data_IF_932531392421
#
_entry.id   IF_932531392421
#
_cell.length_a   1.000
_cell.length_b   1.000
_cell.length_c   1.000
_cell.angle_alpha   90.00
_cell.angle_beta   90.00
_cell.angle_gamma   90.00
#
_symmetry.space_group_name_H-M   'P 1'
#
loop_
_entity.id
_entity.type
_entity.pdbx_description
1 polymer ?
#
# COMPACT_ATOMS: atom_id res chain seq x y z
N UNK A 1 33.46 26.40 6.36
CA UNK A 1 33.71 26.97 5.13
C UNK A 1 31.73 26.45 4.98
N UNK A 2 31.07 27.07 4.31
CA UNK A 2 29.63 26.69 3.97
C UNK A 2 29.90 25.67 2.56
N UNK A 3 29.50 24.89 2.72
CA UNK A 3 29.19 24.06 1.63
C UNK A 3 28.00 24.77 0.53
N UNK A 4 28.38 24.69 -1.13
CA UNK A 4 27.35 25.70 -1.90
C UNK A 4 26.41 24.91 -1.75
N UNK A 5 25.54 25.11 -1.50
CA UNK A 5 24.05 25.17 -1.80
C UNK A 5 23.47 24.93 -3.53
N UNK A 6 23.73 23.40 -4.00
CA UNK A 6 23.56 22.96 -5.39
C UNK A 6 22.03 23.68 -5.53
N UNK A 7 21.93 24.16 -6.66
CA UNK A 7 20.05 25.01 -7.39
C UNK A 7 19.90 23.50 -8.10
N UNK A 8 18.41 23.83 -7.83
CA UNK A 8 17.50 22.79 -7.74
C UNK A 8 17.62 21.99 -9.05
N UNK A 9 18.27 22.76 -10.42
CA UNK A 9 18.21 22.04 -11.60
C UNK A 9 19.85 21.38 -11.22
N UNK A 10 20.71 21.67 -11.05
CA UNK A 10 21.77 20.64 -10.53
C UNK A 10 21.44 19.21 -10.07
N UNK A 11 20.68 19.57 -8.57
CA UNK A 11 20.10 18.40 -7.63
C UNK A 11 18.95 17.23 -9.01
N UNK A 12 18.47 18.24 -10.25
CA UNK A 12 17.75 16.99 -10.61
C UNK A 12 18.64 16.56 -11.92
N UNK A 13 19.45 17.09 -12.17
CA UNK A 13 20.61 16.40 -13.00
C UNK A 13 21.30 14.96 -12.56
N UNK A 14 21.67 15.55 -11.13
CA UNK A 14 22.60 14.28 -10.35
C UNK A 14 21.74 13.39 -10.35
N UNK A 15 20.53 13.52 -9.88
CA UNK A 15 19.04 12.47 -9.63
C UNK A 15 19.30 11.62 -10.57
N UNK A 16 18.85 12.22 -11.93
CA UNK A 16 19.46 11.38 -13.05
C UNK A 16 20.42 10.63 -13.32
N UNK A 17 21.39 11.23 -13.23
CA UNK A 17 22.53 10.69 -13.43
C UNK A 17 22.45 9.54 -12.86
N UNK A 18 22.67 9.64 -11.21
CA UNK A 18 22.63 8.65 -10.54
C UNK A 18 21.78 7.31 -10.87
N UNK A 19 19.79 7.57 -11.15
CA UNK A 19 19.68 6.65 -11.81
C UNK A 19 19.23 6.00 -12.86
N UNK A 20 20.67 6.22 -13.83
CA UNK A 20 21.36 5.84 -14.98
C UNK A 20 22.67 4.88 -14.67
N UNK A 21 23.14 5.05 -13.43
CA UNK A 21 24.06 4.35 -12.31
C UNK A 21 23.43 3.00 -12.18
N UNK A 22 22.78 3.47 -11.21
CA UNK A 22 21.76 2.71 -10.60
C UNK A 22 21.92 1.74 -11.26
N UNK A 23 20.86 2.12 -12.49
CA UNK A 23 20.13 1.30 -13.24
C UNK A 23 21.22 0.12 -13.96
N UNK A 24 22.37 0.35 -14.16
CA UNK A 24 22.97 -0.62 -15.21
C UNK A 24 24.17 -1.15 -14.33
N UNK A 25 24.03 -0.83 -12.96
CA UNK A 25 24.97 -1.29 -11.72
C UNK A 25 24.45 -2.93 -11.53
N UNK A 26 25.67 -3.72 -11.01
CA UNK A 26 25.06 -5.12 -11.18
C UNK A 26 24.35 -5.24 -9.26
N UNK A 27 24.12 -6.21 -9.05
CA UNK A 27 23.21 -6.61 -7.35
C UNK A 27 24.49 -5.90 -6.84
N UNK A 28 25.87 -6.57 -6.39
CA UNK A 28 26.91 -6.16 -5.24
C UNK A 28 26.87 -4.61 -5.21
N UNK A 29 26.97 -3.82 -6.47
CA UNK A 29 27.17 -2.49 -6.58
C UNK A 29 25.62 -1.59 -6.44
N UNK A 30 24.47 -2.47 -6.75
CA UNK A 30 23.56 -1.49 -6.61
C UNK A 30 23.29 -1.39 -4.76
N UNK A 31 23.62 -2.77 -4.04
CA UNK A 31 23.91 -2.79 -2.46
C UNK A 31 24.82 -1.64 -1.84
N UNK A 32 25.78 -1.20 -2.04
CA UNK A 32 26.30 -0.61 -1.93
C UNK A 32 26.25 0.98 -2.17
N UNK A 33 25.15 1.04 -2.73
CA UNK A 33 24.60 2.95 -3.46
C UNK A 33 23.54 2.98 -2.63
N UNK A 34 22.85 1.89 -2.41
CA UNK A 34 21.50 2.27 -1.74
C UNK A 34 21.69 3.19 -0.54
N UNK A 35 22.51 3.27 0.40
CA UNK A 35 22.54 4.05 1.51
C UNK A 35 22.98 5.34 1.00
N UNK A 36 23.44 5.76 0.11
CA UNK A 36 23.50 7.36 -0.50
C UNK A 36 22.90 7.75 -1.53
N UNK A 37 22.23 7.03 -2.17
CA UNK A 37 20.69 7.66 -3.04
C UNK A 37 20.19 8.80 -2.48
N UNK A 38 19.84 9.67 -3.26
CA UNK A 38 19.58 10.93 -2.32
C UNK A 38 17.66 10.79 -2.32
N UNK A 39 16.85 11.24 -1.19
CA UNK A 39 15.58 11.29 -1.14
C UNK A 39 15.04 12.39 -2.05
N UNK A 40 13.78 12.30 -2.96
CA UNK A 40 13.39 13.00 -3.67
C UNK A 40 12.44 13.32 -4.01
N UNK A 41 11.89 14.51 -4.24
CA UNK A 41 10.54 14.05 -4.79
C UNK A 41 10.15 13.71 -6.65
N UNK A 42 9.30 13.11 -6.57
CA UNK A 42 9.03 12.95 -8.16
C UNK A 42 7.48 13.16 -8.62
N UNK A 43 6.95 13.19 -9.60
CA UNK A 43 5.69 13.61 -10.04
C UNK A 43 5.62 12.85 -11.56
N UNK A 44 4.22 12.14 -11.49
CA UNK A 44 3.58 11.31 -12.61
C UNK A 44 2.34 12.01 -12.69
N UNK A 45 1.75 11.42 -13.52
CA UNK A 45 0.55 12.24 -13.77
C UNK A 45 -0.39 13.74 -13.17
N UNK A 46 1.23 14.49 -12.45
CA UNK A 46 0.20 15.31 -11.78
C UNK A 46 0.67 14.66 -10.36
N UNK A 47 0.77 14.09 -9.73
CA UNK A 47 0.25 13.16 -8.28
C UNK A 47 2.15 13.66 -7.91
N UNK A 48 2.78 14.42 -6.38
CA UNK A 48 3.68 14.55 -5.80
C UNK A 48 3.91 13.18 -5.10
N UNK A 49 5.01 12.66 -5.02
CA UNK A 49 5.49 11.70 -4.18
C UNK A 49 6.75 12.17 -3.69
N UNK A 50 7.09 12.45 -2.03
CA UNK A 50 8.31 12.42 -1.54
C UNK A 50 8.86 10.50 -1.75
N UNK A 51 9.93 10.46 -2.12
CA UNK A 51 10.43 9.21 -2.12
C UNK A 51 11.73 8.91 -1.58
N UNK A 52 12.37 7.97 -0.27
CA UNK A 52 13.21 7.47 0.48
C UNK A 52 13.77 6.44 -0.38
N UNK A 53 15.00 6.20 -1.04
CA UNK A 53 15.17 4.97 -1.94
C UNK A 53 16.35 3.92 -1.43
N UNK A 54 16.37 4.69 0.19
CA UNK A 54 17.59 3.54 0.94
C UNK A 54 16.55 3.07 2.04
N UNK A 55 15.80 3.02 2.27
CA UNK A 55 14.85 2.26 3.40
C UNK A 55 14.10 1.12 3.05
N UNK A 56 13.35 1.53 2.05
CA UNK A 56 12.02 0.96 1.41
C UNK A 56 12.43 0.48 0.16
N UNK A 57 11.32 -0.47 -0.56
CA UNK A 57 11.66 -1.01 -1.99
C UNK A 57 10.98 -0.67 -3.01
N UNK A 58 9.67 0.07 -2.02
CA UNK A 58 8.68 0.67 -3.24
C UNK A 58 9.37 2.26 -3.51
N UNK A 59 9.11 3.18 -2.43
CA UNK A 59 10.20 3.76 -2.63
C UNK A 59 11.29 4.13 -3.78
N UNK A 60 12.60 3.04 -3.86
CA UNK A 60 13.41 3.06 -4.35
C UNK A 60 13.00 2.55 -6.06
N UNK A 61 11.71 1.79 -5.91
CA UNK A 61 10.99 1.79 -7.47
C UNK A 61 10.99 2.61 -8.02
N UNK A 62 9.77 3.55 -7.37
CA UNK A 62 9.50 4.57 -7.75
C UNK A 62 10.84 5.67 -7.69
N UNK A 63 11.43 5.96 -7.03
CA UNK A 63 12.91 6.88 -7.12
C UNK A 63 13.12 6.63 -8.70
N UNK A 64 13.67 5.17 -8.92
CA UNK A 64 14.06 4.43 -10.38
C UNK A 64 13.23 5.17 -11.35
N UNK A 65 11.89 4.68 -11.35
CA UNK A 65 11.37 4.31 -12.58
C UNK A 65 10.44 6.28 -12.75
N UNK A 66 10.19 6.75 -11.70
CA UNK A 66 9.53 7.71 -11.58
C UNK A 66 8.03 7.65 -11.57
N UNK A 67 7.63 6.24 -11.03
CA UNK A 67 6.13 6.12 -11.11
C UNK A 67 5.85 4.67 -10.10
N UNK A 68 4.73 4.33 -9.46
CA UNK A 68 4.69 3.10 -8.74
C UNK A 68 5.05 2.37 -9.66
N UNK A 69 5.43 0.85 -8.64
CA UNK A 69 6.36 -0.48 -9.48
C UNK A 69 4.62 -1.00 -9.96
N UNK A 70 3.97 -0.96 -9.44
CA UNK A 70 2.24 -1.69 -9.53
C UNK A 70 1.27 -1.02 -10.80
N UNK A 71 1.74 0.03 -11.64
CA UNK A 71 1.03 1.23 -12.05
C UNK A 71 -0.06 0.48 -12.86
N UNK A 72 -0.14 -0.80 -13.38
CA UNK A 72 -1.30 -1.21 -14.24
C UNK A 72 -2.60 -1.88 -12.70
N UNK A 73 -2.01 -2.41 -11.75
CA UNK A 73 -2.95 -2.36 -10.67
C UNK A 73 -3.55 -1.29 -10.20
N UNK A 74 -2.63 -0.19 -10.23
CA UNK A 74 -3.19 0.95 -9.65
C UNK A 74 -3.76 1.89 -10.59
N UNK A 75 -3.58 1.74 -11.69
CA UNK A 75 -4.90 1.84 -12.84
C UNK A 75 -6.24 2.03 -13.05
N UNK A 76 -6.31 0.08 -13.02
CA UNK A 76 -7.44 -0.18 -12.89
C UNK A 76 -7.98 0.09 -11.95
N UNK A 77 -7.98 0.31 -10.42
CA UNK A 77 -8.70 1.02 -9.46
C UNK A 77 -8.36 1.98 -9.80
N UNK A 78 -7.99 3.10 -9.94
CA UNK A 78 -8.45 4.60 -10.57
C UNK A 78 -9.18 4.69 -10.97
N UNK A 79 -9.60 3.78 -12.34
CA UNK A 79 -10.97 3.96 -13.73
C UNK A 79 -11.85 3.09 -12.96
N UNK A 80 -11.86 2.85 -11.42
CA UNK A 80 -12.88 1.72 -10.78
C UNK A 80 -13.57 3.29 -10.28
N UNK A 81 -12.51 4.11 -9.45
CA UNK A 81 -12.83 5.11 -8.20
C UNK A 81 -13.21 6.27 -9.20
N UNK A 82 -12.87 6.64 -10.48
CA UNK A 82 -12.69 7.90 -10.69
C UNK A 82 -13.93 8.73 -10.74
N UNK A 83 -13.92 10.03 -10.10
CA UNK A 83 -15.50 10.61 -10.11
C UNK A 83 -16.59 10.32 -9.13
N UNK A 84 -16.53 8.57 -8.53
CA UNK A 84 -16.92 8.00 -7.99
C UNK A 84 -17.16 8.44 -6.40
N UNK A 85 -18.07 8.84 -5.45
CA UNK A 85 -18.26 8.83 -4.43
C UNK A 85 -17.74 7.57 -3.44
N UNK A 86 -16.34 7.00 -3.49
CA UNK A 86 -15.96 5.46 -2.71
C UNK A 86 -15.87 5.87 -1.37
N UNK A 87 -15.49 4.95 -0.77
CA UNK A 87 -14.69 4.70 0.35
C UNK A 87 -13.89 3.07 -0.23
N UNK A 88 -12.66 4.09 0.40
CA UNK A 88 -11.67 3.19 -0.50
C UNK A 88 -10.47 2.66 0.86
N UNK A 89 -10.20 1.05 0.83
CA UNK A 89 -9.20 0.96 2.15
C UNK A 89 -8.62 0.16 1.44
N UNK A 90 -6.93 1.17 1.98
CA UNK A 90 -5.91 0.58 1.28
C UNK A 90 -4.86 -0.28 2.77
N UNK A 91 -4.84 -1.23 2.50
CA UNK A 91 -4.58 -2.59 3.75
C UNK A 91 -2.86 -2.60 3.03
N UNK A 92 -1.64 -2.07 3.85
CA UNK A 92 -0.60 -2.35 3.76
C UNK A 92 -0.25 -0.87 3.08
N UNK A 93 -0.63 -0.12 3.13
CA UNK A 93 -0.60 1.51 2.34
C UNK A 93 0.81 1.87 2.34
N UNK A 94 1.39 1.64 3.15
CA UNK A 94 3.07 1.86 2.76
C UNK A 94 3.64 2.97 2.47
N UNK A 95 4.36 3.92 2.12
CA UNK A 95 4.23 5.12 1.36
C UNK A 95 3.14 6.29 0.90
N UNK A 96 2.40 5.34 0.71
CA UNK A 96 1.26 6.02 -0.63
C UNK A 96 1.10 5.54 -1.69
N UNK A 97 1.49 4.57 -2.33
CA UNK A 97 1.56 4.76 -3.77
C UNK A 97 0.18 4.26 -4.12
N UNK A 98 -0.76 3.39 -3.27
CA UNK A 98 -2.43 3.56 -3.88
C UNK A 98 -2.63 4.48 -3.11
N UNK A 99 -2.65 4.68 -1.83
CA UNK A 99 -3.46 5.74 -1.32
C UNK A 99 -3.51 7.16 -1.81
N UNK A 100 -3.05 7.45 -2.16
CA UNK A 100 -2.60 9.43 -2.95
C UNK A 100 -3.10 9.05 -4.38
N UNK A 101 -2.94 8.40 -4.95
CA UNK A 101 -3.54 8.62 -6.42
C UNK A 101 -4.76 8.24 -5.97
N UNK A 102 -5.34 7.12 -5.66
CA UNK A 102 -7.01 6.92 -5.45
C UNK A 102 -7.67 8.32 -4.66
N UNK A 103 -6.95 8.46 -3.87
CA UNK A 103 -7.57 9.58 -2.91
C UNK A 103 -7.76 11.02 -3.98
N UNK A 104 -7.09 11.41 -4.96
CA UNK A 104 -7.09 12.14 -5.93
C UNK A 104 -8.09 11.87 -7.28
N UNK A 105 -8.39 10.53 -7.72
CA UNK A 105 -9.12 10.31 -8.72
C UNK A 105 -10.53 10.02 -8.19
N UNK A 106 -10.89 9.61 -6.79
CA UNK A 106 -12.18 9.39 -6.35
C UNK A 106 -13.02 10.83 -6.37
N UNK A 107 -14.38 10.53 -6.28
CA UNK A 107 -15.25 12.15 -6.86
C UNK A 107 -15.32 12.87 -5.15
N UNK A 108 -16.24 13.43 -5.39
CA UNK A 108 -16.41 14.25 -4.00
C UNK A 108 -17.24 13.57 -2.80
N UNK A 109 -17.22 13.71 -1.79
CA UNK A 109 -17.66 12.54 -0.55
C UNK A 109 -16.74 11.52 -0.43
N UNK A 110 -15.48 11.09 -1.17
CA UNK A 110 -14.80 10.25 -0.65
C UNK A 110 -14.24 10.12 -0.10
N UNK A 111 -13.72 8.67 1.27
CA UNK A 111 -12.89 8.70 2.27
C UNK A 111 -12.08 7.63 1.67
N UNK A 112 -10.48 7.47 1.85
CA UNK A 112 -9.38 6.69 2.15
C UNK A 112 -9.35 6.29 3.04
N UNK A 113 -9.14 5.14 3.52
CA UNK A 113 -8.81 4.81 4.91
C UNK A 113 -7.26 4.14 4.59
N UNK A 114 -6.03 4.19 5.13
CA UNK A 114 -4.80 3.79 4.61
C UNK A 114 -3.97 2.67 6.09
N UNK A 115 -4.23 1.85 6.28
CA UNK A 115 -3.76 0.98 7.26
C UNK A 115 -2.11 0.86 7.23
N UNK A 116 -0.93 1.50 8.14
CA UNK A 116 -0.03 1.13 7.88
C UNK A 116 0.78 1.02 9.27
N UNK A 117 0.73 -0.03 9.89
CA UNK A 117 1.56 -0.72 10.95
C UNK A 117 2.96 0.27 11.32
N UNK A 118 3.45 0.72 10.45
CA UNK A 118 5.29 0.40 10.47
C UNK A 118 5.28 2.59 10.66
N UNK A 119 5.82 2.81 11.42
CA UNK A 119 6.08 4.46 12.49
C UNK A 119 6.63 5.16 11.16
N UNK A 120 7.97 4.01 10.49
CA UNK A 120 8.71 5.40 9.90
C UNK A 120 7.83 5.40 8.10
N UNK A 121 7.11 4.28 7.87
CA UNK A 121 6.00 4.56 6.30
C UNK A 121 4.81 5.23 6.88
N UNK A 122 4.24 5.28 8.22
CA UNK A 122 3.00 6.08 8.83
C UNK A 122 4.04 7.78 8.28
N UNK A 123 4.65 8.07 8.74
CA UNK A 123 5.50 9.25 8.63
C UNK A 123 5.53 9.93 7.29
N UNK A 124 5.82 8.90 6.60
CA UNK A 124 6.36 9.03 4.83
C UNK A 124 4.58 9.30 4.32
N UNK A 125 3.75 8.55 4.17
CA UNK A 125 2.47 8.81 4.14
C UNK A 125 1.84 9.62 4.57
N UNK A 126 1.84 10.13 5.78
CA UNK A 126 1.20 11.51 5.99
C UNK A 126 2.11 12.96 5.25
N UNK A 127 3.65 12.59 5.01
CA UNK A 127 4.34 13.96 3.99
C UNK A 127 3.45 13.79 2.31
N UNK A 128 3.45 12.33 2.00
CA UNK A 128 2.83 12.43 0.44
C UNK A 128 1.29 13.32 0.66
N UNK A 129 0.65 12.84 1.34
CA UNK A 129 -0.80 12.86 1.92
C UNK A 129 -1.01 14.76 1.89
N UNK A 130 0.00 15.22 2.83
CA UNK A 130 -0.09 16.91 2.92
C UNK A 130 0.29 17.57 1.47
N UNK A 131 1.53 16.49 0.77
CA UNK A 131 1.90 17.23 -0.70
C UNK A 131 1.14 17.28 -1.43
N UNK A 132 0.02 16.87 -1.57
CA UNK A 132 -1.57 16.32 -2.35
C UNK A 132 -2.66 17.29 -1.90
N UNK A 133 -2.38 17.86 -0.67
CA UNK A 133 -3.96 18.41 -0.02
C UNK A 133 -4.94 17.26 0.36
N UNK A 134 -4.49 16.23 0.74
CA UNK A 134 -5.40 15.07 0.35
C UNK A 134 -6.26 14.91 2.58
N UNK A 135 -5.56 15.76 3.37
CA UNK A 135 -5.31 15.49 4.69
C UNK A 135 -7.35 15.45 5.12
N UNK A 136 -8.45 16.00 4.17
CA UNK A 136 -9.50 15.62 4.57
C UNK A 136 -10.07 14.31 3.89
N UNK A 137 -9.38 13.88 2.84
CA UNK A 137 -9.74 12.70 2.29
C UNK A 137 -9.12 11.27 3.14
N UNK A 138 -7.61 11.42 3.04
CA UNK A 138 -7.23 10.22 3.46
C UNK A 138 -6.87 10.10 5.29
N UNK A 139 -7.57 9.07 5.90
CA UNK A 139 -7.25 9.07 7.16
C UNK A 139 -6.34 7.56 7.31
N UNK A 140 -5.08 8.26 8.11
CA UNK A 140 -4.14 7.01 8.42
C UNK A 140 -4.54 5.84 9.80
N UNK A 141 -4.81 4.60 9.74
CA UNK A 141 -4.94 4.38 10.60
C UNK A 141 -3.61 3.06 11.03
N UNK A 142 -3.08 3.53 12.26
CA UNK A 142 -1.61 2.98 12.52
C UNK A 142 -1.95 1.70 13.03
N UNK A 143 -2.02 0.63 12.25
CA UNK A 143 -2.07 -0.73 12.56
C UNK A 143 -2.12 -1.76 11.35
N UNK A 144 -2.20 -3.12 11.75
CA UNK A 144 -2.21 -3.97 10.97
C UNK A 144 -4.20 -4.58 11.23
N UNK A 145 -4.33 -5.32 10.18
CA UNK A 145 -5.64 -5.81 10.02
C UNK A 145 -5.02 -7.25 10.46
N UNK A 146 -6.42 -7.82 11.43
CA UNK A 146 -6.28 -9.10 11.69
C UNK A 146 -7.66 -9.99 12.10
N UNK A 147 -8.11 -11.11 12.19
CA UNK A 147 -8.93 -11.48 12.74
C UNK A 147 -10.09 -11.05 13.92
N UNK A 148 -9.13 -10.55 14.97
CA UNK A 148 -9.32 -10.07 16.69
C UNK A 148 -8.68 -9.05 16.82
N UNK A 149 -9.14 -8.54 17.61
CA UNK A 149 -8.43 -6.84 18.04
C UNK A 149 -7.42 -7.68 19.23
N UNK A 150 -5.92 -7.03 18.70
CA UNK A 150 -4.71 -7.81 19.30
C UNK A 150 -3.75 -6.39 19.57
N UNK A 151 -2.63 -7.30 19.69
CA UNK A 151 -1.17 -6.98 19.41
C UNK A 151 -0.35 -7.44 18.85
N UNK A 152 0.42 -7.40 17.78
CA UNK A 152 1.64 -8.12 17.09
C UNK A 152 2.99 -7.56 16.67
N UNK A 153 4.27 -8.49 16.71
CA UNK A 153 5.45 -7.91 16.45
C UNK A 153 5.63 -7.40 15.20
N UNK A 154 5.82 -6.32 14.36
CA UNK A 154 6.30 -6.27 13.47
C UNK A 154 7.90 -6.53 13.35
N UNK A 155 8.45 -7.26 12.41
CA UNK A 155 9.49 -7.29 12.24
C UNK A 155 9.98 -6.69 10.85
N UNK A 156 10.59 -5.42 10.74
CA UNK A 156 11.32 -5.25 9.37
C UNK A 156 12.94 -6.01 9.36
N UNK A 157 13.47 -5.96 7.80
CA UNK A 157 14.25 -6.65 7.48
C UNK A 157 14.76 -4.96 7.11
N UNK A 158 15.93 -5.07 7.74
CA UNK A 158 17.42 -3.82 7.76
C UNK A 158 17.47 -3.38 6.57
N UNK A 159 17.02 -3.49 5.25
CA UNK A 159 17.24 -3.32 4.05
C UNK A 159 15.74 -2.96 3.42
N UNK A 160 14.86 -3.44 3.78
CA UNK A 160 13.62 -2.85 3.25
C UNK A 160 12.12 -2.77 4.28
N UNK A 161 12.21 -1.69 4.99
CA UNK A 161 11.30 -1.34 5.97
C UNK A 161 9.55 -1.44 5.64
N UNK A 162 9.36 -1.60 3.97
CA UNK A 162 8.15 -2.09 2.95
C UNK A 162 7.61 -3.47 3.29
N UNK A 163 8.96 -4.27 3.76
CA UNK A 163 8.80 -5.59 3.58
C UNK A 163 8.66 -6.15 4.99
N UNK A 164 7.51 -5.68 6.51
CA UNK A 164 7.65 -6.40 7.38
C UNK A 164 6.38 -7.52 7.87
N UNK A 165 7.77 -8.62 8.49
CA UNK A 165 6.60 -9.66 8.80
C UNK A 165 5.97 -9.90 9.98
N UNK A 166 4.33 -9.88 10.11
CA UNK A 166 3.81 -9.79 11.36
C UNK A 166 3.82 -10.86 12.25
N UNK A 167 4.24 -11.50 13.54
CA UNK A 167 4.15 -12.50 13.62
C UNK A 167 3.51 -12.51 15.41
N UNK A 168 2.14 -13.62 15.42
CA UNK A 168 1.78 -13.86 16.78
C UNK A 168 2.74 -13.96 18.04
N UNK A 169 1.85 -12.87 18.84
CA UNK A 169 2.80 -12.79 20.06
C UNK A 169 2.41 -14.29 21.00
N UNK A 170 3.57 -15.52 20.75
CA UNK A 170 3.52 -16.22 21.29
C UNK A 170 4.87 -16.38 21.86
N UNK A 171 5.71 -15.75 21.21
CA UNK A 171 7.17 -15.32 22.11
C UNK A 171 7.55 -14.21 22.21
N UNK A 172 8.61 -13.63 23.18
CA UNK A 172 8.89 -12.16 23.81
C UNK A 172 9.77 -11.32 22.70
N UNK A 173 9.61 -10.82 22.13
CA UNK A 173 10.06 -9.61 21.25
C UNK A 173 11.57 -9.84 21.21
N UNK A 174 12.45 -10.33 20.66
CA UNK A 174 14.29 -10.57 20.44
C UNK A 174 14.06 -9.71 19.15
N UNK A 175 15.20 -8.74 19.28
CA UNK A 175 16.19 -8.55 17.99
C UNK A 175 15.06 -7.35 17.01
N UNK A 176 15.02 -6.13 18.03
CA UNK A 176 14.34 -5.07 17.42
C UNK A 176 12.76 -5.31 16.57
N UNK A 177 11.98 -6.08 16.41
CA UNK A 177 10.48 -5.89 16.29
C UNK A 177 9.83 -4.73 16.81
N UNK A 178 8.91 -4.09 16.47
CA UNK A 178 8.21 -3.09 16.92
C UNK A 178 6.41 -4.08 17.51
N UNK A 179 5.83 -3.50 18.42
CA UNK A 179 4.93 -3.82 19.26
C UNK A 179 3.83 -2.83 17.93
N UNK A 180 2.79 -3.84 17.52
CA UNK A 180 1.59 -2.46 16.66
C UNK A 180 0.45 -3.29 16.80
N UNK A 181 -0.45 -2.24 17.16
CA UNK A 181 -1.80 -2.95 17.17
C UNK A 181 -2.59 -3.28 16.13
N UNK A 182 -3.17 -4.53 16.36
CA UNK A 182 -4.01 -5.43 15.52
C UNK A 182 -5.42 -5.65 15.05
N UNK A 183 -6.38 -4.86 14.15
CA UNK A 183 -7.88 -4.80 14.56
C UNK A 183 -8.21 -5.93 13.80
N UNK A 184 -9.85 -5.69 13.56
CA UNK A 184 -10.67 -6.32 12.71
C UNK A 184 -10.65 -5.17 11.60
N UNK A 185 -10.86 -5.92 10.36
CA UNK A 185 -11.52 -4.81 9.25
C UNK A 185 -12.87 -4.30 9.35
N UNK A 186 -13.59 -4.52 9.73
CA UNK A 186 -14.91 -4.85 10.00
C UNK A 186 -15.66 -3.48 11.10
N UNK A 187 -14.17 -3.40 11.78
CA UNK A 187 -14.25 -2.22 12.62
C UNK A 187 -13.95 -0.55 12.13
N UNK A 188 -14.09 -0.73 10.44
CA UNK A 188 -13.62 0.35 10.12
C UNK A 188 -15.10 0.58 8.99
N UNK A 189 -15.68 -0.25 8.89
CA UNK A 189 -16.94 -0.38 7.62
C UNK A 189 -18.29 0.22 7.98
N UNK A 190 -18.75 1.13 9.16
CA UNK A 190 -19.32 1.54 9.03
C UNK A 190 -20.31 2.30 8.48
N UNK A 191 -19.79 3.48 7.81
CA UNK A 191 -20.17 4.46 6.93
C UNK A 191 -19.99 3.62 5.47
N UNK A 192 -19.77 2.88 4.83
CA UNK A 192 -19.53 2.14 3.86
C UNK A 192 -21.01 2.84 3.17
N UNK A 193 -22.00 2.17 3.53
CA UNK A 193 -23.28 2.71 3.23
C UNK A 193 -23.83 3.86 2.60
N UNK A 194 -23.06 4.61 2.92
CA UNK A 194 -22.96 6.16 2.72
C UNK A 194 -22.03 6.38 1.50
N UNK A 195 -21.54 5.61 0.49
CA UNK A 195 -20.56 5.72 0.04
C UNK A 195 -21.05 4.94 -1.45
N UNK A 196 -20.90 5.41 -2.52
CA UNK A 196 -21.46 4.72 -3.92
C UNK A 196 -20.55 3.14 -4.67
N UNK A 197 -19.61 3.03 -3.88
CA UNK A 197 -18.48 2.42 -4.33
C UNK A 197 -17.72 1.94 -3.02
N UNK A 198 -17.20 0.45 -2.53
CA UNK A 198 -16.43 0.05 -2.02
C UNK A 198 -15.45 -0.42 -2.16
N UNK A 199 -14.07 -0.42 -2.13
CA UNK A 199 -12.68 -0.87 -2.77
C UNK A 199 -12.03 -1.28 -1.64
N UNK A 200 -11.50 -2.69 -1.92
CA UNK A 200 -10.51 -2.52 -0.73
C UNK A 200 -9.29 -3.37 -1.86
N UNK A 201 -8.08 -2.71 -1.42
CA UNK A 201 -7.03 -3.16 -1.80
C UNK A 201 -5.91 -3.79 -0.40
N UNK A 202 -5.39 -4.60 -0.58
CA UNK A 202 -4.82 -5.56 -0.10
C UNK A 202 -3.27 -6.37 -0.14
N UNK A 203 -1.88 -5.65 0.38
CA UNK A 203 -1.37 -6.20 0.02
C UNK A 203 -0.02 -5.90 1.58
N UNK A 204 -0.32 -7.39 1.89
CA UNK A 204 0.88 -7.03 3.59
C UNK A 204 1.39 -8.01 3.70
N UNK A 205 1.95 -8.96 2.38
CA UNK A 205 3.65 -9.26 2.48
C UNK A 205 3.39 -10.83 2.74
N UNK A 206 2.15 -11.57 2.14
CA UNK A 206 1.88 -12.92 2.34
C UNK A 206 0.79 -13.00 3.90
N UNK A 207 0.30 -11.94 4.14
CA UNK A 207 -1.01 -11.68 5.51
C UNK A 207 -2.07 -11.40 5.09
N UNK A 208 -2.15 -11.62 4.10
CA UNK A 208 -3.45 -11.48 2.74
C UNK A 208 -5.06 -12.30 3.74
N UNK A 209 -4.38 -13.34 4.24
CA UNK A 209 -5.52 -14.65 4.38
C UNK A 209 -5.91 -13.82 6.27
N UNK A 210 -4.88 -13.68 7.10
CA UNK A 210 -5.36 -13.01 8.39
C UNK A 210 -6.07 -11.68 8.06
N UNK A 211 -5.73 -10.88 7.65
CA UNK A 211 -6.38 -9.66 6.98
C UNK A 211 -7.98 -9.79 6.31
N UNK A 212 -8.11 -10.24 5.54
CA UNK A 212 -9.47 -10.47 4.58
C UNK A 212 -10.27 -11.95 5.10
N UNK A 213 -9.95 -13.04 6.15
CA UNK A 213 -10.55 -13.98 6.51
C UNK A 213 -11.95 -13.84 7.15
N UNK A 214 -11.78 -13.02 8.38
CA UNK A 214 -12.61 -12.79 8.95
C UNK A 214 -14.17 -12.13 8.35
N UNK A 215 -13.56 -11.30 7.37
CA UNK A 215 -14.76 -10.94 5.93
C UNK A 215 -15.50 -12.37 5.42
N UNK A 216 -14.47 -12.72 4.52
CA UNK A 216 -14.56 -14.33 3.95
C UNK A 216 -15.74 -15.25 4.75
N UNK A 217 -15.11 -15.40 5.96
CA UNK A 217 -16.28 -16.13 6.44
C UNK A 217 -17.58 -15.79 7.21
N UNK A 218 -17.65 -14.82 7.33
CA UNK A 218 -18.65 -14.01 7.44
C UNK A 218 -19.81 -14.28 6.40
N UNK A 219 -19.17 -14.67 5.50
CA UNK A 219 -19.86 -15.04 4.23
C UNK A 219 -20.69 -13.64 3.42
N UNK A 220 -21.30 -14.06 2.12
CA UNK A 220 -21.97 -13.29 1.44
C UNK A 220 -23.20 -12.35 2.08
N UNK A 221 -23.97 -12.48 3.41
CA UNK A 221 -24.56 -11.86 3.80
C UNK A 221 -24.28 -10.51 4.66
N UNK A 222 -22.83 -10.89 5.35
CA UNK A 222 -21.99 -9.68 5.73
C UNK A 222 -21.58 -8.56 4.97
N UNK A 223 -20.88 -7.47 5.71
CA UNK A 223 -20.51 -6.60 4.62
C UNK A 223 -19.56 -6.91 3.62
N UNK A 224 -19.82 -6.57 2.45
CA UNK A 224 -18.77 -7.16 1.39
C UNK A 224 -18.68 -5.73 0.77
N UNK A 225 -17.14 -5.68 0.13
CA UNK A 225 -16.60 -4.68 -1.04
C UNK A 225 -17.42 -4.84 -1.91
N UNK A 226 -17.37 -3.55 -2.92
CA UNK A 226 -17.74 -3.57 -4.04
C UNK A 226 -16.43 -4.11 -4.93
N UNK A 227 -15.21 -4.09 -4.86
CA UNK A 227 -14.24 -4.84 -5.41
C UNK A 227 -13.50 -4.85 -4.42
N UNK A 228 -11.88 -6.13 -4.62
CA UNK A 228 -10.96 -6.47 -3.98
C UNK A 228 -9.82 -6.32 -5.03
N UNK A 229 -8.79 -5.40 -4.51
CA UNK A 229 -7.08 -6.29 -4.98
C UNK A 229 -6.66 -6.98 -3.74
N UNK A 230 -6.07 -7.99 -4.41
CA UNK A 230 -5.54 -8.62 -3.85
C UNK A 230 -4.23 -8.63 -4.31
N UNK A 231 -3.08 -9.22 -3.31
CA UNK A 231 -1.75 -9.43 -3.61
C UNK A 231 -1.93 -10.99 -3.40
N UNK A 232 -1.39 -11.80 -4.96
CA UNK A 232 -1.71 -13.30 -4.71
C UNK A 232 -0.35 -14.07 -4.76
N UNK A 233 0.64 -13.35 -4.63
CA UNK A 233 2.07 -13.71 -5.38
C UNK A 233 2.39 -14.38 -3.69
N UNK A 234 2.11 -14.42 -2.67
CA UNK A 234 2.06 -15.13 -1.90
C UNK A 234 0.74 -16.14 -1.17
N UNK A 235 0.03 -16.84 -2.42
CA UNK A 235 -0.94 -17.23 -1.66
C UNK A 235 -0.43 -18.98 -1.47
N UNK A 236 0.72 -19.23 -2.17
CA UNK A 236 1.14 -20.52 -1.66
C UNK A 236 1.50 -20.67 -0.02
N UNK A 237 1.53 -19.39 0.43
CA UNK A 237 1.64 -19.40 2.01
C UNK A 237 0.30 -19.09 3.04
N UNK A 238 -0.08 -19.34 2.25
CA UNK A 238 -2.18 -19.62 2.79
C UNK A 238 -2.55 -20.23 3.39
N UNK A 239 -2.93 -20.71 4.85
CA UNK A 239 -3.44 -21.93 5.12
C UNK A 239 -5.04 -22.62 4.33
N UNK A 240 -5.70 -21.53 3.68
CA UNK A 240 -6.70 -22.37 2.48
C UNK A 240 -6.92 -21.49 1.36
N UNK A 241 -7.44 -22.21 0.70
CA UNK A 241 -7.67 -21.27 -0.75
C UNK A 241 -8.56 -20.04 -1.02
N UNK A 242 -8.06 -18.89 -0.16
CA UNK A 242 -8.64 -17.25 -0.20
C UNK A 242 -9.05 -17.14 -1.14
N UNK A 243 -9.16 -17.29 -2.76
CA UNK A 243 -9.20 -17.20 -3.70
C UNK A 243 -10.71 -17.63 -4.15
N UNK A 244 -10.91 -18.76 -4.10
CA UNK A 244 -11.57 -19.66 -4.25
C UNK A 244 -13.02 -19.39 -3.05
N UNK A 245 -12.36 -18.83 -1.68
CA UNK A 245 -12.98 -18.19 -0.90
C UNK A 245 -13.95 -17.18 -1.08
N UNK A 246 -13.41 -15.94 -1.81
CA UNK A 246 -13.29 -14.64 -2.74
C UNK A 246 -15.03 -14.75 -3.36
N UNK A 247 -14.62 -15.84 -4.29
CA UNK A 247 -15.32 -16.76 -5.27
C UNK A 247 -16.93 -16.89 -4.84
N UNK A 248 -16.54 -17.79 -3.61
CA UNK A 248 -17.87 -18.10 -3.07
C UNK A 248 -18.38 -17.11 -2.59
N UNK A 249 -17.49 -15.43 -1.81
CA UNK A 249 -18.64 -14.65 -1.17
C UNK A 249 -19.27 -13.86 -2.73
N UNK A 250 -19.42 -14.26 -3.91
CA UNK A 250 -19.94 -13.90 -4.67
C UNK A 250 -19.50 -12.62 -5.73
N UNK A 251 -18.23 -13.01 -5.92
CA UNK A 251 -17.21 -11.86 -6.58
C UNK A 251 -16.72 -12.99 -7.94
N UNK A 252 -16.09 -12.66 -9.15
CA UNK A 252 -15.27 -12.73 -9.78
C UNK A 252 -13.86 -12.09 -10.22
N UNK A 253 -13.19 -12.63 -10.71
CA UNK A 253 -11.88 -12.30 -11.01
C UNK A 253 -12.06 -11.28 -12.44
N UNK A 254 -11.39 -10.49 -12.75
CA UNK A 254 -11.56 -9.45 -13.49
C UNK A 254 -10.18 -9.23 -13.90
N UNK A 255 -9.55 -9.56 -13.68
CA UNK A 255 -8.03 -8.63 -13.87
C UNK A 255 -7.25 -9.53 -13.55
N UNK A 256 -5.82 -9.95 -13.73
CA UNK A 256 -4.51 -10.49 -12.76
C UNK A 256 -3.28 -9.86 -13.68
N UNK A 257 -2.63 -9.09 -12.72
CA UNK A 257 -1.41 -8.28 -13.41
C UNK A 257 -0.48 -8.14 -12.42
N UNK A 258 0.74 -8.20 -12.21
CA UNK A 258 1.43 -7.62 -11.64
C UNK A 258 1.81 -8.53 -10.53
N UNK A 259 1.32 -9.65 -10.38
CA UNK A 259 1.31 -10.42 -9.17
C UNK A 259 -0.19 -9.91 -8.46
N UNK A 260 -0.70 -9.01 -8.81
CA UNK A 260 -2.41 -8.65 -8.37
C UNK A 260 -3.71 -9.42 -9.04
N UNK A 261 -4.57 -9.75 -7.80
CA UNK A 261 -5.98 -10.45 -8.70
C UNK A 261 -7.14 -8.85 -8.36
N UNK A 262 -7.48 -8.52 -9.34
CA UNK A 262 -8.95 -7.51 -8.92
C UNK A 262 -9.98 -8.79 -8.97
N UNK A 263 -10.75 -8.15 -7.83
CA UNK A 263 -12.16 -9.17 -8.12
C UNK A 263 -13.31 -8.17 -7.69
N UNK A 264 -14.26 -8.40 -8.89
CA UNK A 264 -15.97 -7.51 -8.76
C UNK A 264 -16.74 -8.15 -8.12
N UNK A 265 -17.75 -7.73 -7.58
CA UNK A 265 -18.40 -7.89 -6.89
C UNK A 265 -19.96 -8.20 -8.06
N UNK A 266 -20.32 -9.56 -8.15
CA UNK A 266 -21.65 -9.76 -9.21
C UNK A 266 -22.20 -9.40 -9.12
N UNK A 267 -23.18 -8.42 -9.78
CA UNK A 267 -24.37 -7.84 -9.72
C UNK A 267 -24.11 -6.63 -9.57
N UNK A 268 -23.12 -6.15 -9.37
CA UNK A 268 -22.93 -4.02 -9.67
C UNK A 268 -22.23 -4.22 -10.51
N UNK A 269 -22.90 -3.20 -11.87
CA UNK A 269 -22.18 -2.90 -12.98
C UNK A 269 -21.03 -2.48 -12.59
N UNK A 270 -19.98 -2.53 -13.03
CA UNK A 270 -18.78 -1.44 -13.46
C UNK A 270 -18.82 -0.63 -14.17
#
# INVERSE_FOLDING_TARGET
MAHPTLNAVDQAEQVTALRTVFRDADKPTRQKLVPILPPTEITFAGIRMYVDPRDNYTDRRMWLDGQPPEMKSLMALMELVEGRNALILDVGANCGAFAVPLGLAAGPGSRVIAFEPNPAMIGRLGHNIRLNNLGNVIRIEGCALGAETGEGVLNFRRDNFGQASLKSIKKPVRDGGTLVPIRPLLDFVGDAAAHDLTVLKIDVEGFEEAALGALVDAGADAWQPDAILIETVHADTWETDLVARIVACGFKDVLQVEGNTLFVRQGKAT
#
